data_IF_200011634858
#
_entry.id   IF_200011634858
#
_cell.length_a   1.000
_cell.length_b   1.000
_cell.length_c   1.000
_cell.angle_alpha   90.00
_cell.angle_beta   90.00
_cell.angle_gamma   90.00
#
_symmetry.space_group_name_H-M   'P 1'
#
loop_
_entity.id
_entity.type
_entity.pdbx_description
1 polymer ?
#
# COMPACT_ATOMS: atom_id res chain seq x y z
N UNK A 1 -51.40 -71.65 -34.18
CA UNK A 1 -50.05 -71.09 -32.88
C UNK A 1 -50.70 -69.57 -33.30
N UNK A 2 -51.35 -69.90 -32.00
CA UNK A 2 -51.66 -68.94 -30.79
C UNK A 2 -50.79 -67.60 -31.02
N UNK A 3 -50.87 -66.19 -30.48
CA UNK A 3 -52.23 -65.95 -29.90
C UNK A 3 -52.59 -64.19 -29.74
N UNK A 4 -54.19 -64.04 -30.40
CA UNK A 4 -54.77 -62.86 -29.95
C UNK A 4 -53.81 -61.46 -29.89
N UNK A 5 -54.48 -59.99 -30.15
CA UNK A 5 -55.23 -59.08 -30.08
C UNK A 5 -55.55 -58.63 -28.88
N UNK A 6 -55.36 -57.48 -28.69
CA UNK A 6 -56.51 -56.56 -29.21
C UNK A 6 -55.81 -55.02 -28.58
N UNK A 7 -56.37 -53.85 -29.45
CA UNK A 7 -57.05 -52.56 -28.98
C UNK A 7 -56.58 -52.09 -27.50
N UNK A 8 -56.62 -50.40 -27.91
CA UNK A 8 -57.35 -49.08 -27.79
C UNK A 8 -56.85 -48.03 -27.94
N UNK A 9 -57.66 -47.38 -28.77
CA UNK A 9 -57.57 -45.85 -29.20
C UNK A 9 -58.33 -45.32 -27.81
N UNK A 10 -57.55 -43.94 -27.42
CA UNK A 10 -57.81 -42.77 -26.99
C UNK A 10 -56.63 -41.71 -26.16
N UNK A 11 -56.80 -40.46 -26.64
CA UNK A 11 -57.51 -39.23 -26.45
C UNK A 11 -57.05 -39.31 -25.19
N UNK A 12 -56.16 -38.16 -25.01
CA UNK A 12 -56.05 -37.13 -23.68
C UNK A 12 -55.43 -35.90 -24.27
N UNK A 13 -55.95 -34.92 -24.63
CA UNK A 13 -56.03 -33.91 -25.09
C UNK A 13 -56.20 -32.66 -23.22
N UNK A 14 -54.62 -32.65 -22.38
CA UNK A 14 -55.37 -31.62 -21.60
C UNK A 14 -53.51 -30.74 -21.29
N UNK A 15 -53.66 -29.37 -21.55
CA UNK A 15 -53.87 -28.25 -20.52
C UNK A 15 -52.56 -28.07 -20.42
N UNK A 16 -52.53 -26.30 -19.90
CA UNK A 16 -51.69 -25.73 -19.51
C UNK A 16 -50.41 -25.51 -20.05
N UNK A 17 -49.22 -24.56 -20.31
CA UNK A 17 -49.45 -23.82 -19.95
C UNK A 17 -48.75 -23.42 -18.48
N UNK A 18 -47.53 -22.94 -18.57
CA UNK A 18 -46.31 -22.62 -17.30
C UNK A 18 -45.39 -23.24 -17.29
N UNK A 19 -43.88 -22.82 -16.91
CA UNK A 19 -44.07 -21.40 -16.91
C UNK A 19 -42.85 -20.54 -17.56
N UNK A 20 -43.59 -19.51 -17.87
CA UNK A 20 -42.61 -18.04 -18.20
C UNK A 20 -42.46 -17.65 -17.30
N UNK A 21 -41.84 -18.03 -15.94
CA UNK A 21 -41.31 -17.53 -14.61
C UNK A 21 -40.02 -17.68 -14.24
N UNK A 22 -39.16 -17.76 -15.74
CA UNK A 22 -37.73 -17.93 -15.02
C UNK A 22 -36.46 -16.65 -15.63
N UNK A 23 -37.80 -15.48 -16.24
CA UNK A 23 -37.00 -14.19 -16.51
C UNK A 23 -36.84 -13.42 -15.26
N UNK A 24 -37.98 -13.67 -14.34
CA UNK A 24 -38.42 -12.23 -13.59
C UNK A 24 -37.12 -12.20 -12.09
N UNK A 25 -36.21 -13.44 -11.84
CA UNK A 25 -35.24 -13.22 -11.01
C UNK A 25 -33.85 -12.36 -11.10
N UNK A 26 -33.68 -12.56 -11.84
CA UNK A 26 -32.49 -11.96 -13.06
C UNK A 26 -31.88 -10.64 -12.21
N UNK A 27 -32.96 -9.58 -12.70
CA UNK A 27 -31.79 -8.58 -12.63
C UNK A 27 -31.41 -8.37 -10.83
N UNK A 28 -32.15 -8.60 -9.94
CA UNK A 28 -31.81 -7.90 -8.60
C UNK A 28 -30.71 -8.96 -7.97
N UNK A 29 -30.30 -10.35 -8.49
CA UNK A 29 -29.35 -10.68 -7.96
C UNK A 29 -27.90 -9.97 -8.82
N UNK A 30 -27.74 -9.42 -9.87
CA UNK A 30 -26.85 -8.96 -10.92
C UNK A 30 -26.68 -7.40 -9.98
N UNK A 31 -27.93 -6.96 -9.48
CA UNK A 31 -27.73 -5.68 -8.70
C UNK A 31 -26.98 -5.60 -7.54
N UNK A 32 -27.14 -6.89 -6.94
CA UNK A 32 -26.13 -7.37 -5.56
C UNK A 32 -25.23 -8.14 -5.74
N UNK A 33 -24.72 -8.52 -6.88
CA UNK A 33 -23.69 -8.96 -6.51
C UNK A 33 -22.61 -7.74 -7.17
N UNK A 34 -22.92 -6.40 -8.40
CA UNK A 34 -22.07 -6.03 -8.46
C UNK A 34 -22.06 -4.79 -7.25
N UNK A 35 -23.09 -4.65 -6.04
CA UNK A 35 -22.79 -3.82 -5.21
C UNK A 35 -22.06 -4.40 -3.77
N UNK A 36 -21.82 -5.92 -4.06
CA UNK A 36 -20.62 -6.54 -3.23
C UNK A 36 -19.48 -6.62 -3.87
N UNK A 37 -19.34 -6.63 -5.14
CA UNK A 37 -17.84 -6.48 -5.66
C UNK A 37 -17.46 -4.78 -5.18
N UNK A 38 -18.46 -4.07 -5.84
CA UNK A 38 -18.07 -2.40 -5.51
C UNK A 38 -17.63 -2.18 -3.84
N UNK A 39 -18.24 -2.87 -3.12
CA UNK A 39 -18.13 -2.80 -1.53
C UNK A 39 -16.47 -3.17 -0.97
N UNK A 40 -16.39 -4.61 -1.89
CA UNK A 40 -14.92 -5.58 -1.77
C UNK A 40 -13.94 -4.27 -2.45
N UNK A 41 -13.97 -4.03 -3.69
CA UNK A 41 -12.93 -3.16 -4.46
C UNK A 41 -12.78 -1.80 -2.93
N UNK A 42 -13.56 -1.06 -2.80
CA UNK A 42 -13.84 -0.16 -1.58
C UNK A 42 -12.69 -0.36 -0.35
N UNK A 43 -13.23 -1.28 0.41
CA UNK A 43 -12.63 -1.93 1.09
C UNK A 43 -10.62 -2.20 1.28
N UNK A 44 -10.51 -2.69 -0.06
CA UNK A 44 -9.57 -2.89 -0.56
C UNK A 44 -8.39 -1.50 -0.83
N UNK A 45 -9.32 -0.81 -1.69
CA UNK A 45 -8.78 0.44 -1.64
C UNK A 45 -8.36 1.16 -0.52
N UNK A 46 -9.34 1.55 0.39
CA UNK A 46 -8.97 1.62 2.22
C UNK A 46 -8.14 1.26 2.83
N UNK A 47 -7.85 -0.28 2.14
CA UNK A 47 -6.88 -1.23 3.20
C UNK A 47 -5.39 -0.61 2.47
N UNK A 48 -5.66 -0.33 1.41
CA UNK A 48 -4.13 -0.46 0.67
C UNK A 48 -3.67 1.29 0.83
N UNK A 49 -4.30 2.38 1.36
CA UNK A 49 -4.33 3.72 1.62
C UNK A 49 -3.61 3.56 3.24
N UNK A 50 -4.37 2.92 4.04
CA UNK A 50 -3.71 2.49 4.90
C UNK A 50 -2.35 2.10 5.36
N UNK A 51 -2.46 0.83 4.32
CA UNK A 51 -0.38 0.45 4.48
C UNK A 51 0.01 1.42 3.88
N UNK A 52 -0.24 2.47 2.81
CA UNK A 52 0.72 3.49 2.29
C UNK A 52 1.30 4.50 3.39
N UNK A 53 -0.12 5.02 4.25
CA UNK A 53 -0.03 5.94 4.94
C UNK A 53 0.85 5.61 6.23
N UNK A 54 0.97 3.86 6.89
CA UNK A 54 1.78 3.55 8.11
C UNK A 54 3.27 3.42 7.16
N UNK A 55 3.41 3.50 5.85
CA UNK A 55 5.15 3.52 5.23
C UNK A 55 5.15 4.60 5.35
N UNK A 56 4.55 5.66 4.71
CA UNK A 56 4.79 7.30 4.67
C UNK A 56 5.34 7.46 5.88
N UNK A 57 4.44 7.41 7.48
CA UNK A 57 4.72 7.27 8.85
C UNK A 57 6.82 7.33 9.24
N UNK A 58 6.57 5.52 8.57
CA UNK A 58 7.86 5.28 8.61
C UNK A 58 9.20 6.04 8.05
N UNK A 59 9.04 6.21 6.69
CA UNK A 59 10.05 6.91 5.51
C UNK A 59 10.19 8.13 6.44
N UNK A 60 8.86 8.82 6.80
CA UNK A 60 9.31 10.41 7.95
C UNK A 60 10.04 10.30 8.89
N UNK A 61 9.87 9.10 10.11
CA UNK A 61 10.64 8.69 11.66
C UNK A 61 12.21 8.48 10.90
N UNK A 62 12.45 7.99 10.07
CA UNK A 62 13.83 7.15 9.15
C UNK A 62 14.40 8.88 8.55
N UNK A 63 13.53 9.97 8.44
CA UNK A 63 14.20 11.06 7.56
C UNK A 63 14.68 12.04 8.69
N UNK A 64 14.00 11.82 9.57
CA UNK A 64 14.31 12.35 11.18
C UNK A 64 15.15 12.11 11.46
N UNK A 65 15.21 10.59 11.93
CA UNK A 65 16.12 9.71 12.28
C UNK A 65 18.24 10.03 11.51
N UNK A 66 18.16 9.87 10.49
CA UNK A 66 19.05 10.69 9.44
C UNK A 66 19.49 11.95 9.90
N UNK A 67 18.38 12.94 9.97
CA UNK A 67 18.95 14.36 10.14
C UNK A 67 19.53 14.48 11.04
N UNK A 68 19.30 13.77 12.22
CA UNK A 68 19.50 13.92 14.06
C UNK A 68 21.30 13.22 13.63
N UNK A 69 21.37 12.25 13.14
CA UNK A 69 22.97 12.20 12.72
C UNK A 69 23.97 12.67 12.25
N UNK A 70 23.56 13.25 11.35
CA UNK A 70 23.69 14.92 10.42
C UNK A 70 23.78 15.75 11.43
N UNK A 71 23.48 16.16 12.24
CA UNK A 71 23.21 17.26 12.68
C UNK A 71 24.06 16.86 14.08
N UNK A 72 24.35 15.68 14.62
CA UNK A 72 25.57 15.22 15.59
C UNK A 72 26.59 15.42 15.29
N UNK A 73 27.10 14.68 13.79
CA UNK A 73 28.39 15.25 12.96
C UNK A 73 28.82 16.43 12.80
N UNK A 74 28.13 17.25 12.58
CA UNK A 74 27.92 18.31 12.07
C UNK A 74 29.17 19.23 13.53
N UNK A 75 28.11 18.82 14.50
CA UNK A 75 28.09 19.37 16.07
C UNK A 75 29.43 19.11 16.38
N UNK A 76 30.08 17.74 16.14
CA UNK A 76 31.26 17.55 16.20
C UNK A 76 32.19 18.18 15.82
N UNK A 77 32.29 17.84 14.43
CA UNK A 77 33.02 18.99 13.37
C UNK A 77 33.36 20.47 13.97
N UNK A 78 32.53 21.12 14.73
CA UNK A 78 32.22 22.53 14.73
C UNK A 78 32.85 22.93 16.36
N UNK A 79 32.21 22.09 16.86
CA UNK A 79 33.11 21.66 18.25
C UNK A 79 33.75 20.12 18.98
N UNK A 80 34.54 19.96 18.65
CA UNK A 80 35.25 18.85 18.98
C UNK A 80 35.06 18.63 20.38
N UNK A 81 34.36 17.65 21.21
CA UNK A 81 34.49 17.46 22.27
C UNK A 81 35.76 18.10 23.37
N UNK A 82 36.17 19.41 23.73
CA UNK A 82 36.93 19.07 24.67
C UNK A 82 36.97 18.61 26.05
N UNK A 83 37.71 17.07 25.73
CA UNK A 83 37.65 16.51 26.97
C UNK A 83 38.34 17.54 28.05
N UNK A 84 38.23 17.96 29.38
CA UNK A 84 38.46 18.73 29.84
C UNK A 84 40.14 18.15 30.72
N UNK A 85 40.31 16.54 30.60
CA UNK A 85 41.12 16.23 31.01
C UNK A 85 42.03 16.23 29.67
N UNK A 86 43.31 17.03 29.76
CA UNK A 86 44.74 16.82 28.99
C UNK A 86 44.78 15.84 28.30
N UNK A 87 44.82 15.33 26.98
CA UNK A 87 45.14 13.86 26.51
C UNK A 87 46.52 13.84 27.28
N UNK A 88 46.47 12.55 27.74
CA UNK A 88 48.25 12.17 28.41
C UNK A 88 49.39 11.97 27.20
N UNK A 89 49.04 12.51 25.86
CA UNK A 89 49.89 12.66 25.04
C UNK A 89 49.61 13.05 24.16
N UNK A 90 50.30 13.83 23.04
CA UNK A 90 49.44 14.71 21.51
C UNK A 90 49.17 13.92 20.91
N UNK A 91 47.63 14.51 20.29
CA UNK A 91 47.00 13.01 19.07
C UNK A 91 47.95 13.21 18.11
N UNK A 92 48.20 12.04 17.43
CA UNK A 92 48.71 11.57 16.50
C UNK A 92 47.75 12.61 15.32
N UNK A 93 48.73 13.01 14.61
CA UNK A 93 48.12 13.82 13.71
C UNK A 93 47.58 13.17 12.19
N UNK A 94 47.98 12.01 11.92
CA UNK A 94 47.46 11.18 11.04
C UNK A 94 46.08 10.71 11.06
N UNK A 95 45.76 10.32 12.58
CA UNK A 95 44.36 10.23 13.01
C UNK A 95 43.38 10.70 13.09
N UNK A 96 43.83 12.33 14.11
CA UNK A 96 42.99 12.97 13.18
C UNK A 96 42.11 13.71 12.05
N UNK A 97 43.68 13.90 10.99
CA UNK A 97 43.01 13.85 9.41
C UNK A 97 41.74 12.44 8.99
N UNK A 98 42.35 11.59 9.23
CA UNK A 98 41.55 10.19 9.02
C UNK A 98 40.51 10.35 9.53
N UNK A 99 40.20 10.64 11.05
CA UNK A 99 38.97 10.86 11.23
C UNK A 99 38.06 11.98 10.59
N UNK A 100 38.94 13.02 10.49
CA UNK A 100 37.74 14.17 9.84
C UNK A 100 37.94 13.79 8.41
N UNK A 101 38.54 13.30 7.35
CA UNK A 101 37.90 12.51 6.49
C UNK A 101 36.86 11.24 6.57
N UNK A 102 36.42 10.70 7.29
CA UNK A 102 35.67 9.86 7.57
C UNK A 102 34.49 10.98 7.72
N UNK A 103 34.57 11.57 8.69
CA UNK A 103 33.30 12.60 8.94
C UNK A 103 32.76 12.78 7.68
N UNK A 104 33.45 13.97 6.80
CA UNK A 104 32.86 14.15 5.91
C UNK A 104 32.34 13.08 4.96
N UNK A 105 33.16 11.80 4.48
CA UNK A 105 32.19 11.19 4.41
C UNK A 105 31.05 10.59 4.52
N UNK A 106 30.67 10.55 5.83
CA UNK A 106 29.49 10.14 6.62
C UNK A 106 28.24 11.47 6.42
N UNK A 107 28.98 12.25 6.37
CA UNK A 107 27.68 13.92 5.84
C UNK A 107 27.38 13.79 4.54
N UNK A 108 28.51 13.07 3.60
CA UNK A 108 27.57 12.95 1.98
C UNK A 108 26.85 11.82 1.79
N UNK A 109 26.91 10.63 2.66
CA UNK A 109 26.21 9.89 2.69
C UNK A 109 24.53 10.11 3.40
N UNK A 110 24.72 10.47 4.59
CA UNK A 110 23.70 10.96 5.35
C UNK A 110 22.78 12.14 4.34
N UNK A 111 23.80 13.08 3.77
CA UNK A 111 22.73 13.42 2.32
C UNK A 111 22.29 13.14 1.46
N UNK A 112 22.95 12.28 0.93
CA UNK A 112 21.99 11.05 -0.33
C UNK A 112 20.85 9.73 0.79
N UNK A 113 21.39 9.58 1.58
CA UNK A 113 19.99 8.86 2.13
C UNK A 113 18.71 9.39 2.95
N UNK A 114 18.89 11.02 3.04
CA UNK A 114 17.85 12.07 3.20
C UNK A 114 17.20 12.07 2.07
N UNK A 115 18.22 12.15 1.02
CA UNK A 115 17.30 12.62 -0.68
C UNK A 115 16.57 11.69 -1.67
N UNK A 116 17.14 10.11 -0.80
CA UNK A 116 16.26 8.99 -1.42
C UNK A 116 15.24 8.97 -0.51
N UNK A 117 15.02 8.97 0.83
CA UNK A 117 13.92 9.03 1.33
C UNK A 117 12.57 10.52 1.23
N UNK A 118 13.24 11.14 0.73
CA UNK A 118 12.47 12.68 0.60
C UNK A 118 11.64 11.38 -0.39
N UNK A 119 12.42 11.45 -2.00
CA UNK A 119 12.22 10.99 -3.20
C UNK A 119 11.09 9.80 -2.50
N UNK A 120 11.40 8.79 -2.14
CA UNK A 120 9.91 7.53 -1.46
C UNK A 120 9.05 8.48 -0.55
N UNK A 121 9.25 9.09 0.19
CA UNK A 121 8.10 10.04 0.60
C UNK A 121 6.91 10.59 -0.04
N UNK A 122 7.59 11.65 -1.00
CA UNK A 122 6.50 11.64 -2.37
C UNK A 122 6.25 10.70 -3.16
N UNK A 123 6.49 10.02 -3.32
CA UNK A 123 6.12 8.87 -4.63
C UNK A 123 4.99 8.20 -3.60
N UNK A 124 5.00 7.98 -2.61
CA UNK A 124 4.02 7.49 -1.24
C UNK A 124 3.03 8.72 -1.23
N UNK A 125 3.10 9.68 -0.93
CA UNK A 125 2.38 10.86 -0.90
C UNK A 125 1.14 10.78 -2.84
N UNK A 126 1.76 10.64 -3.70
CA UNK A 126 1.48 10.57 -5.04
C UNK A 126 0.80 9.02 -5.14
N UNK A 127 1.41 7.64 -4.52
CA UNK A 127 0.40 6.78 -4.52
C UNK A 127 -0.83 6.77 -3.65
N UNK A 128 -0.67 7.76 -3.01
CA UNK A 128 -1.81 7.75 -1.99
C UNK A 128 -3.04 8.98 -2.34
N UNK A 129 -2.40 9.42 -2.72
CA UNK A 129 -3.62 10.66 -4.00
C UNK A 129 -4.13 9.92 -5.16
N UNK A 130 -3.52 9.21 -5.65
CA UNK A 130 -4.30 8.37 -6.59
C UNK A 130 -5.43 6.91 -6.23
N UNK A 131 -5.29 6.58 -5.05
CA UNK A 131 -5.73 5.61 -4.51
C UNK A 131 -7.45 6.66 -4.14
N UNK A 132 -7.05 7.49 -3.34
CA UNK A 132 -8.18 8.73 -2.91
C UNK A 132 -9.23 8.94 -3.78
N UNK A 133 -8.42 9.03 -5.26
CA UNK A 133 -9.12 9.91 -6.07
C UNK A 133 -9.84 8.48 -6.93
N UNK A 134 -9.70 7.23 -6.66
CA UNK A 134 -10.15 6.43 -7.01
C UNK A 134 -11.37 6.02 -6.04
N UNK A 135 -10.90 6.03 -4.85
CA UNK A 135 -12.06 5.91 -3.75
C UNK A 135 -13.41 6.88 -4.06
N UNK A 136 -12.66 7.86 -4.25
CA UNK A 136 -13.75 9.09 -4.37
C UNK A 136 -15.18 8.59 -5.40
N UNK A 137 -14.59 8.17 -6.69
CA UNK A 137 -15.21 7.76 -8.02
C UNK A 137 -15.92 6.86 -7.88
N UNK A 138 -15.23 5.58 -6.98
CA UNK A 138 -16.06 4.42 -6.84
C UNK A 138 -17.96 4.97 -5.48
N UNK A 139 -17.57 5.97 -4.44
CA UNK A 139 -18.05 6.25 -3.80
C UNK A 139 -19.21 7.31 -4.90
N UNK A 140 -18.77 7.80 -5.49
CA UNK A 140 -19.53 8.60 -6.46
C UNK A 140 -20.77 8.15 -7.14
N UNK A 141 -20.03 6.87 -7.79
CA UNK A 141 -21.30 5.90 -7.91
C UNK A 141 -21.92 5.24 -7.71
N UNK A 142 -22.37 5.31 -5.74
CA UNK A 142 -23.50 4.79 -5.27
C UNK A 142 -24.40 5.09 -4.88
#
# INVERSE_FOLDING_TARGET
>A
MSRMRAFFLALVLLLAAAPALAQADAPLQEQDAARAEREAQIRGIEAEISRVSVEQQSVYQQFQMVQEMRRNERQELLNPVQVYTPPASPQNYDDVVLDRQAREYRLRDYAIQMDRLYARYRELEEQKRRLLDQLSDLNSQR
#
